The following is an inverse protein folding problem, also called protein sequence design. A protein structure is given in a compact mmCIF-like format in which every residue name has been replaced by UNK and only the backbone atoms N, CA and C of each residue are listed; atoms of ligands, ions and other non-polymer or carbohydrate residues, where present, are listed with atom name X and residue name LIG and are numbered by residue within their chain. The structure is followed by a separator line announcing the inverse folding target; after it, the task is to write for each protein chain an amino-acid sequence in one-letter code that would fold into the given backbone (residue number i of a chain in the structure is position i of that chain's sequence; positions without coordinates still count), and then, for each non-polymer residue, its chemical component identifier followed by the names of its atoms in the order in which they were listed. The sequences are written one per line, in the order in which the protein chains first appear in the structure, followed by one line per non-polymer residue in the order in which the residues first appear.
data_IF_125979140886
#
_entry.id   IF_125979140886
#
_cell.length_a   1.000
_cell.length_b   1.000
_cell.length_c   1.000
_cell.angle_alpha   90.00
_cell.angle_beta   90.00
_cell.angle_gamma   90.00
#
_symmetry.space_group_name_H-M   'P 1'
#
loop_
_entity.id
_entity.type
_entity.pdbx_description
1 polymer ?
#
# COMPACT_ATOMS: atom_id res chain seq x y z
N UNK A 1 6.74 4.07 -13.10
CA UNK A 1 5.82 3.78 -12.65
C UNK A 1 4.36 2.98 -13.56
N UNK A 2 4.06 1.84 -12.93
CA UNK A 2 3.00 1.02 -13.56
C UNK A 2 1.72 1.94 -12.57
N UNK A 3 0.25 1.54 -12.91
CA UNK A 3 -1.01 2.07 -12.77
C UNK A 3 -1.30 0.75 -11.96
N UNK A 4 -1.71 0.45 -10.70
CA UNK A 4 -2.36 -1.13 -10.49
C UNK A 4 -4.23 -0.42 -9.51
N UNK A 5 -4.37 -1.44 -9.04
CA UNK A 5 -5.50 -1.21 -8.24
C UNK A 5 -5.16 -1.90 -7.11
N UNK A 6 -5.52 -1.47 -5.50
CA UNK A 6 -5.35 -1.65 -4.44
C UNK A 6 -7.10 -2.66 -4.17
N UNK A 7 -6.94 -3.65 -4.24
CA UNK A 7 -8.27 -4.70 -3.39
C UNK A 7 -9.05 -4.25 -2.21
N UNK A 8 -8.00 -3.91 -1.35
CA UNK A 8 -8.64 -3.13 -0.02
C UNK A 8 -9.63 -2.20 -0.88
N UNK A 9 -9.57 -1.04 -1.53
CA UNK A 9 -10.76 0.20 -2.36
C UNK A 9 -12.14 -0.75 -2.41
N UNK A 10 -11.87 -2.19 -3.01
CA UNK A 10 -13.51 -2.69 -3.48
C UNK A 10 -13.59 -3.67 -2.41
N UNK A 11 -13.22 -4.20 -1.39
CA UNK A 11 -13.42 -5.22 -0.33
C UNK A 11 -14.71 -5.13 0.08
N UNK A 12 -15.74 -4.35 -0.03
CA UNK A 12 -17.39 -4.64 0.20
C UNK A 12 -17.91 -5.24 -1.32
N UNK A 13 -17.07 -5.13 -1.87
CA UNK A 13 -18.23 -5.94 -3.48
C UNK A 13 -17.60 -7.55 -3.63
N UNK A 14 -18.53 -7.76 -2.66
CA UNK A 14 -19.08 -9.38 -3.21
C UNK A 14 -17.60 -10.07 -2.80
N UNK A 15 -17.48 -11.29 -3.41
CA UNK A 15 -16.10 -12.00 -3.05
C UNK A 15 -15.25 -11.40 -4.22
N UNK A 16 -13.68 -12.32 -4.04
CA UNK A 16 -12.67 -12.07 -4.96
C UNK A 16 -12.92 -11.97 -6.52
N UNK A 17 -13.88 -13.10 -6.63
CA UNK A 17 -14.22 -12.85 -8.14
C UNK A 17 -14.97 -11.30 -8.71
N UNK A 18 -16.13 -10.90 -7.62
CA UNK A 18 -16.45 -10.07 -8.03
C UNK A 18 -15.88 -8.89 -7.74
N UNK A 19 -14.71 -8.62 -6.88
CA UNK A 19 -13.82 -7.91 -7.16
C UNK A 19 -13.17 -7.27 -7.96
N UNK A 20 -12.24 -8.71 -8.80
CA UNK A 20 -11.88 -8.64 -10.02
C UNK A 20 -12.33 -8.26 -11.08
N UNK A 21 -13.58 -8.61 -11.42
CA UNK A 21 -14.33 -8.35 -12.40
C UNK A 21 -14.80 -6.84 -12.59
N UNK A 22 -14.91 -6.36 -11.23
CA UNK A 22 -14.91 -4.45 -11.16
C UNK A 22 -13.75 -3.78 -11.47
N UNK A 23 -12.61 -4.42 -11.15
CA UNK A 23 -11.35 -3.92 -10.90
C UNK A 23 -10.48 -4.03 -12.68
N UNK A 24 -11.32 -5.30 -13.33
CA UNK A 24 -11.55 -5.32 -14.82
C UNK A 24 -11.83 -3.95 -15.35
N UNK A 25 -13.30 -3.60 -15.10
CA UNK A 25 -14.18 -3.10 -15.94
C UNK A 25 -13.67 -1.56 -16.15
N UNK A 26 -12.48 -1.35 -14.50
CA UNK A 26 -12.16 -0.22 -14.43
C UNK A 26 -11.08 -0.08 -15.04
N UNK A 27 -10.51 -0.67 -16.43
CA UNK A 27 -9.37 -1.04 -16.79
C UNK A 27 -8.38 -1.44 -16.54
N UNK A 28 -7.47 -1.72 -15.30
CA UNK A 28 -6.83 -1.86 -14.59
C UNK A 28 -6.34 -3.56 -14.83
N UNK A 29 -5.28 -4.11 -15.30
CA UNK A 29 -4.54 -5.44 -15.02
C UNK A 29 -3.53 -5.84 -14.21
N UNK A 30 -3.43 -4.66 -13.00
CA UNK A 30 -2.04 -5.23 -12.22
C UNK A 30 -2.89 -4.50 -10.92
N UNK A 31 -2.75 -5.54 -9.80
CA UNK A 31 -3.31 -5.51 -8.45
C UNK A 31 -2.36 -5.60 -7.53
N UNK A 32 -2.83 -5.21 -6.32
CA UNK A 32 -2.62 -5.30 -4.71
C UNK A 32 -3.62 -5.58 -4.14
N UNK A 33 -3.36 -7.11 -3.85
CA UNK A 33 -3.98 -8.04 -3.44
C UNK A 33 -3.87 -7.72 -1.77
N UNK A 34 -5.16 -8.16 -0.76
CA UNK A 34 -5.33 -8.16 0.80
C UNK A 34 -5.80 -9.40 0.98
N UNK A 35 -4.43 -10.04 2.49
CA UNK A 35 -4.93 -11.02 2.81
C UNK A 35 -5.43 -12.45 2.31
N UNK A 36 -5.77 -13.38 2.35
CA UNK A 36 -6.56 -14.29 1.77
C UNK A 36 -8.03 -14.56 1.57
N UNK A 37 -8.90 -13.46 1.50
CA UNK A 37 -9.98 -13.46 1.35
C UNK A 37 -10.80 -14.77 2.04
N UNK A 38 -10.56 -14.33 3.11
CA UNK A 38 -11.28 -16.31 3.45
C UNK A 38 -11.22 -17.57 3.02
N UNK A 39 -10.10 -17.27 2.00
CA UNK A 39 -9.86 -19.11 1.09
C UNK A 39 -8.30 -19.34 1.49
N UNK A 40 -8.11 -20.60 0.74
CA UNK A 40 -6.66 -20.79 0.64
C UNK A 40 -5.72 -20.04 0.00
N UNK A 41 -4.52 -20.19 -0.21
CA UNK A 41 -3.32 -19.60 -0.89
C UNK A 41 -3.87 -20.20 -2.59
N UNK A 42 -4.28 -21.81 -2.81
CA UNK A 42 -4.37 -22.26 -4.13
C UNK A 42 -5.87 -21.71 -4.75
N UNK A 43 -6.57 -20.84 -3.62
CA UNK A 43 -8.05 -20.99 -4.31
C UNK A 43 -7.39 -19.30 -4.24
N UNK A 44 -7.40 -18.52 -3.71
CA UNK A 44 -6.59 -17.09 -4.40
C UNK A 44 -6.20 -17.20 -5.48
N UNK A 45 -4.95 -18.11 -5.72
CA UNK A 45 -4.18 -18.23 -6.85
C UNK A 45 -4.69 -18.58 -7.89
N UNK A 46 -6.21 -19.32 -7.95
CA UNK A 46 -6.81 -19.31 -8.83
C UNK A 46 -7.73 -18.71 -9.10
N UNK A 47 -8.40 -18.11 -8.72
CA UNK A 47 -9.48 -16.60 -8.88
C UNK A 47 -8.77 -15.57 -9.84
N UNK A 48 -7.17 -15.10 -9.28
CA UNK A 48 -6.59 -14.47 -9.78
C UNK A 48 -5.92 -14.57 -10.85
N UNK A 49 -5.50 -15.77 -10.70
CA UNK A 49 -5.16 -16.39 -12.44
C UNK A 49 -6.35 -16.49 -13.51
N UNK A 50 -7.22 -17.05 -13.10
CA UNK A 50 -8.48 -17.01 -13.84
C UNK A 50 -9.10 -16.01 -14.46
N UNK A 51 -9.06 -14.79 -13.32
CA UNK A 51 -9.48 -13.30 -13.66
C UNK A 51 -8.37 -12.53 -14.97
N UNK A 52 -7.16 -13.09 -14.61
CA UNK A 52 -6.27 -12.61 -15.47
C UNK A 52 -5.30 -11.35 -15.49
N UNK A 53 -5.08 -11.11 -13.71
CA UNK A 53 -4.12 -10.22 -13.20
C UNK A 53 -3.09 -10.80 -12.73
N UNK A 54 -1.92 -9.10 -12.80
CA UNK A 54 -0.61 -9.93 -12.37
C UNK A 54 -0.85 -8.89 -10.87
N UNK A 55 0.18 -9.87 -9.83
CA UNK A 55 -0.10 -9.01 -8.50
C UNK A 55 0.90 -8.56 -8.32
N UNK A 56 1.42 -7.46 -8.25
CA UNK A 56 2.26 -6.85 -7.90
C UNK A 56 2.58 -6.34 -6.41
N UNK A 57 1.93 -6.35 -5.36
CA UNK A 57 2.41 -7.04 -4.23
C UNK A 57 1.16 -7.65 -3.07
N UNK A 58 1.36 -7.68 -1.86
CA UNK A 58 0.04 -8.35 -1.34
C UNK A 58 0.28 -7.43 0.47
N UNK A 59 -0.60 -7.15 0.79
CA UNK A 59 -0.81 -7.02 1.87
C UNK A 59 -1.47 -8.11 2.65
N UNK A 60 -0.69 -7.86 3.89
CA UNK A 60 -0.74 -9.03 5.18
C UNK A 60 -0.83 -8.75 6.45
N UNK A 61 -2.00 -8.88 7.45
CA UNK A 61 -1.71 -8.31 8.30
C UNK A 61 -0.75 -8.90 9.68
N UNK A 62 -0.23 -8.19 10.35
CA UNK A 62 0.58 -9.23 11.52
C UNK A 62 0.35 -10.40 12.10
N UNK A 63 -0.63 -10.68 12.58
CA UNK A 63 -1.52 -12.01 12.49
C UNK A 63 -1.20 -13.30 11.60
N UNK A 64 -1.37 -12.88 10.55
CA UNK A 64 -1.21 -13.42 9.30
C UNK A 64 0.46 -14.19 8.86
N UNK A 65 1.05 -12.37 9.37
CA UNK A 65 3.06 -13.12 9.21
C UNK A 65 3.16 -13.87 10.67
N UNK A 66 2.77 -13.61 11.90
CA UNK A 66 2.92 -14.41 12.89
C UNK A 66 2.41 -16.10 12.86
N UNK A 67 0.99 -16.32 11.83
CA UNK A 67 0.68 -17.45 12.29
C UNK A 67 0.32 -18.54 10.94
N UNK A 68 1.09 -17.66 9.72
CA UNK A 68 0.50 -17.86 8.20
C UNK A 68 1.97 -17.97 7.36
N UNK A 69 2.85 -17.38 7.90
CA UNK A 69 4.11 -17.42 6.99
C UNK A 69 4.21 -18.12 5.75
N UNK A 70 4.16 -19.37 5.91
CA UNK A 70 4.13 -20.58 4.82
C UNK A 70 3.07 -20.53 4.05
N UNK A 71 1.45 -19.96 4.14
CA UNK A 71 0.69 -20.03 3.49
C UNK A 71 0.66 -18.77 2.42
N UNK A 72 1.49 -17.83 3.11
CA UNK A 72 1.83 -16.20 2.43
C UNK A 72 2.85 -16.41 1.59
N UNK A 73 4.15 -17.22 1.38
CA UNK A 73 5.06 -17.80 0.76
C UNK A 73 4.66 -18.56 0.03
N UNK A 74 3.68 -19.38 -0.31
CA UNK A 74 2.97 -20.18 -0.74
C UNK A 74 2.06 -19.23 -2.34
N UNK A 75 1.50 -18.60 -1.52
CA UNK A 75 0.79 -17.70 -2.16
C UNK A 75 1.68 -17.03 -3.08
N UNK A 76 2.49 -16.17 -2.84
CA UNK A 76 3.51 -15.36 -2.95
C UNK A 76 3.81 -15.82 -4.38
N UNK A 77 4.64 -16.90 -3.95
CA UNK A 77 5.57 -17.67 -5.51
C UNK A 77 4.93 -18.34 -6.21
N UNK A 78 2.74 -18.52 -6.03
CA UNK A 78 2.01 -19.19 -6.99
C UNK A 78 1.81 -17.85 -8.11
N UNK A 79 1.56 -16.60 -7.53
CA UNK A 79 1.37 -15.44 -8.05
C UNK A 79 2.47 -14.95 -8.50
N UNK A 80 3.94 -15.23 -8.48
CA UNK A 80 4.74 -14.42 -9.07
C UNK A 80 5.09 -13.42 -8.34
N UNK A 81 4.48 -12.92 -7.44
CA UNK A 81 4.78 -12.02 -6.65
C UNK A 81 5.90 -11.96 -5.55
N UNK A 82 6.26 -10.75 -5.67
CA UNK A 82 7.81 -10.66 -5.16
C UNK A 82 7.84 -9.52 -4.14
N UNK A 83 6.66 -8.74 -3.47
CA UNK A 83 6.66 -8.00 -2.39
C UNK A 83 5.56 -8.25 -1.72
N UNK A 84 5.36 -8.13 -0.35
CA UNK A 84 4.80 -8.54 0.49
C UNK A 84 5.03 -6.98 1.56
N UNK A 85 3.45 -6.47 1.91
CA UNK A 85 3.43 -5.71 2.58
C UNK A 85 2.63 -5.88 4.06
N UNK A 86 3.73 -5.43 4.92
CA UNK A 86 2.62 -4.92 6.46
C UNK A 86 1.79 -3.62 6.40
N UNK A 87 0.58 -3.42 6.24
CA UNK A 87 -0.27 -2.51 5.89
C UNK A 87 -0.76 -1.74 7.42
N UNK A 88 -0.78 -2.21 8.28
CA UNK A 88 -1.67 -1.80 9.32
C UNK A 88 -0.98 -2.36 10.92
N UNK A 89 -0.92 -1.51 11.70
CA UNK A 89 -1.19 -1.93 13.12
C UNK A 89 -2.31 -1.79 13.82
N UNK A 90 -2.82 -2.74 14.62
CA UNK A 90 -4.06 -2.37 15.22
C UNK A 90 -3.93 -1.82 16.77
N UNK A 91 -4.80 -1.06 17.17
CA UNK A 91 -4.77 -0.04 18.47
C UNK A 91 -4.04 -0.40 19.37
N UNK A 92 -4.44 -1.67 19.84
CA UNK A 92 -3.80 -2.38 20.69
C UNK A 92 -2.09 -3.12 20.78
N UNK A 93 -1.73 -3.09 19.59
CA UNK A 93 -0.51 -3.96 19.15
C UNK A 93 0.52 -2.60 18.20
N UNK A 94 -0.24 -1.09 18.98
CA UNK A 94 0.32 -0.15 18.65
C UNK A 94 0.88 0.23 20.30
N UNK A 95 2.43 0.46 20.15
CA UNK A 95 3.62 0.80 20.91
C UNK A 95 3.36 2.50 21.50
N UNK A 96 3.35 2.76 22.53
CA UNK A 96 3.80 4.73 22.57
C UNK A 96 5.13 4.94 23.18
N UNK A 97 5.66 3.90 22.83
CA UNK A 97 6.98 4.29 23.40
C UNK A 97 8.46 4.13 21.76
N UNK A 98 9.78 4.70 21.70
CA UNK A 98 10.49 4.58 21.25
C UNK A 98 11.63 2.85 21.08
N UNK A 99 11.25 2.52 21.90
CA UNK A 99 11.60 1.32 22.30
C UNK A 99 10.22 -0.08 21.33
N UNK A 100 9.38 0.50 22.23
CA UNK A 100 8.23 -0.56 21.52
C UNK A 100 8.10 -0.51 20.01
N UNK A 101 8.68 0.32 19.16
CA UNK A 101 8.41 0.70 18.01
C UNK A 101 10.05 0.07 17.30
N UNK A 102 10.87 -0.08 17.98
CA UNK A 102 12.12 -0.31 17.99
C UNK A 102 12.01 -1.99 17.61
N UNK A 103 11.13 -2.56 19.18
CA UNK A 103 10.69 -3.88 19.16
C UNK A 103 9.87 -4.50 17.73
N UNK A 104 9.04 -3.68 16.90
CA UNK A 104 8.13 -3.78 16.00
C UNK A 104 9.01 -3.86 14.86
N UNK A 105 10.25 -2.79 14.83
CA UNK A 105 11.08 -3.11 13.56
C UNK A 105 12.03 -4.04 13.51
N UNK A 106 12.49 -4.92 14.94
CA UNK A 106 13.24 -5.88 15.10
C UNK A 106 12.59 -7.31 14.12
N UNK A 107 11.01 -7.12 14.76
CA UNK A 107 9.73 -8.32 14.06
C UNK A 107 10.15 -8.84 12.62
N UNK A 108 10.08 -7.60 12.01
CA UNK A 108 9.16 -6.43 10.67
C UNK A 108 10.63 -6.95 10.18
N UNK A 109 11.73 -6.87 10.47
CA UNK A 109 13.02 -7.68 9.92
C UNK A 109 13.25 -8.91 9.79
N UNK A 110 12.60 -9.61 11.06
CA UNK A 110 13.10 -11.32 10.89
C UNK A 110 12.22 -11.80 9.75
N UNK A 111 10.89 -11.11 9.43
CA UNK A 111 10.21 -11.33 8.21
C UNK A 111 10.59 -10.76 7.19
N UNK A 112 11.64 -10.03 7.01
CA UNK A 112 11.88 -9.42 6.18
C UNK A 112 13.06 -10.03 5.77
N UNK A 113 13.72 -10.50 6.31
CA UNK A 113 14.73 -11.69 5.92
C UNK A 113 14.21 -13.38 5.77
N UNK A 114 13.31 -13.31 5.95
CA UNK A 114 12.78 -14.69 5.65
C UNK A 114 12.08 -14.73 4.51
N UNK A 115 11.45 -14.13 4.51
CA UNK A 115 11.11 -13.63 2.78
C UNK A 115 12.24 -13.11 1.80
N UNK A 116 13.10 -12.32 2.36
CA UNK A 116 14.40 -12.40 0.90
C UNK A 116 14.70 -13.50 1.10
N UNK A 117 15.13 -14.36 1.70
CA UNK A 117 15.62 -15.96 1.48
C UNK A 117 14.81 -16.54 -0.04
N UNK A 118 13.39 -16.06 0.17
CA UNK A 118 12.68 -16.76 -1.23
C UNK A 118 12.46 -15.78 -2.12
N UNK A 119 13.40 -14.48 -2.29
CA UNK A 119 13.08 -13.50 -3.36
C UNK A 119 11.65 -12.40 -3.35
N UNK A 120 11.49 -12.73 -2.10
CA UNK A 120 10.28 -11.53 -1.57
C UNK A 120 11.01 -10.08 -0.87
N UNK A 121 10.53 -8.91 -1.26
CA UNK A 121 10.65 -7.78 -0.23
C UNK A 121 9.86 -7.83 0.67
N UNK A 122 9.37 -7.65 1.48
CA UNK A 122 8.67 -6.71 2.39
C UNK A 122 8.41 -5.13 2.51
N UNK A 123 7.49 -4.76 2.69
CA UNK A 123 7.87 -3.31 2.46
C UNK A 123 6.61 -2.95 4.13
N UNK A 124 6.36 -2.12 4.36
CA UNK A 124 5.46 -1.47 5.44
C UNK A 124 5.13 -0.18 4.81
N UNK A 125 3.63 -0.20 5.10
CA UNK A 125 2.58 1.10 4.65
C UNK A 125 2.40 1.95 5.98
N UNK A 126 2.79 2.82 5.67
CA UNK A 126 2.09 4.20 6.99
C UNK A 126 0.53 4.67 7.32
N UNK A 127 0.39 5.00 7.91
CA UNK A 127 -1.04 5.64 8.57
C UNK A 127 -0.77 6.87 9.61
N UNK A 128 -1.40 7.47 9.90
CA UNK A 128 -1.68 8.37 10.25
C UNK A 128 -0.45 8.62 11.86
N UNK A 129 -0.26 7.70 12.52
CA UNK A 129 -0.17 7.36 13.72
C UNK A 129 1.37 6.91 13.67
N UNK A 130 1.80 6.64 12.77
CA UNK A 130 3.16 6.02 11.95
C UNK A 130 4.17 7.53 12.13
N UNK A 131 3.64 8.78 12.14
CA UNK A 131 4.17 9.89 12.20
C UNK A 131 4.13 10.95 12.85
N UNK A 132 3.48 9.98 14.05
CA UNK A 132 3.72 10.96 15.37
C UNK A 132 4.94 11.00 15.83
N UNK A 133 5.59 11.97 16.50
CA UNK A 133 6.46 12.24 17.60
C UNK A 133 6.74 11.87 19.13
N UNK A 134 7.64 10.64 18.80
CA UNK A 134 8.22 9.95 20.16
C UNK A 134 9.20 10.79 21.07
N UNK A 135 9.58 12.05 20.47
CA UNK A 135 10.74 12.57 20.83
C UNK A 135 12.37 12.46 20.54
N UNK A 136 12.01 11.20 19.78
CA UNK A 136 13.04 10.46 19.24
C UNK A 136 12.79 10.21 17.77
N UNK A 137 12.25 10.71 16.83
CA UNK A 137 11.61 10.24 15.64
C UNK A 137 10.42 9.50 16.03
N UNK A 138 9.69 9.28 14.61
CA UNK A 138 8.17 8.89 14.81
C UNK A 138 8.48 7.29 14.24
N UNK A 139 7.50 6.76 14.70
CA UNK A 139 7.30 5.06 14.18
C UNK A 139 7.96 4.97 12.86
N UNK A 140 7.73 5.80 11.98
CA UNK A 140 8.20 5.51 10.38
C UNK A 140 9.69 5.31 10.62
N UNK A 141 10.00 5.92 11.21
CA UNK A 141 11.90 6.53 11.55
C UNK A 141 12.71 5.22 12.09
N UNK A 142 11.63 4.83 13.18
CA UNK A 142 11.70 3.42 13.95
C UNK A 142 11.89 2.37 12.98
N UNK A 143 10.72 1.66 12.18
CA UNK A 143 10.37 0.70 11.38
C UNK A 143 11.59 1.14 10.66
N UNK A 144 11.41 2.11 9.59
CA UNK A 144 12.85 2.27 8.40
C UNK A 144 14.20 2.80 8.67
N UNK A 145 14.15 2.16 10.18
CA UNK A 145 15.61 2.05 10.73
C UNK A 145 16.45 1.20 10.19
N UNK A 146 15.49 0.06 10.07
CA UNK A 146 16.34 -1.50 9.45
C UNK A 146 15.85 -1.31 7.64
N UNK A 147 17.62 -1.37 7.34
CA UNK A 147 17.39 -1.34 6.02
C UNK A 147 16.95 -2.65 5.04
N UNK A 148 16.71 -3.58 5.39
CA UNK A 148 16.08 -5.02 4.88
C UNK A 148 14.46 -4.47 4.62
N UNK A 149 13.73 -3.35 5.08
CA UNK A 149 12.25 -3.28 4.75
C UNK A 149 12.24 -1.73 4.33
N UNK A 150 11.42 -2.51 2.70
CA UNK A 150 10.90 -1.42 1.68
C UNK A 150 10.01 -0.73 2.26
N UNK A 151 9.55 0.64 1.98
CA UNK A 151 8.39 1.25 2.31
C UNK A 151 7.36 1.23 1.15
N UNK A 152 5.86 1.75 1.49
CA UNK A 152 5.00 1.79 0.86
C UNK A 152 4.28 3.07 0.99
N UNK A 153 4.57 4.30 1.19
CA UNK A 153 3.91 5.42 1.08
C UNK A 153 2.66 5.53 0.89
N UNK A 154 1.31 5.64 1.94
CA UNK A 154 0.28 5.90 1.38
C UNK A 154 0.08 7.76 1.54
N UNK A 155 0.08 8.34 0.57
CA UNK A 155 0.10 9.60 0.21
C UNK A 155 -0.81 10.49 1.28
N UNK A 156 -1.70 9.76 0.70
CA UNK A 156 -3.06 10.52 1.70
C UNK A 156 -3.14 10.27 3.14
N UNK A 157 -2.46 9.41 3.88
CA UNK A 157 -2.27 9.31 5.12
C UNK A 157 -0.94 10.13 5.68
N UNK A 158 -0.25 10.28 5.00
CA UNK A 158 1.16 11.66 5.18
C UNK A 158 0.12 13.17 5.08
N UNK A 159 -0.69 13.17 4.02
CA UNK A 159 -1.34 14.52 3.99
C UNK A 159 -2.73 14.63 4.93
N UNK A 160 -2.65 13.54 5.32
CA UNK A 160 -4.04 13.42 6.62
C UNK A 160 -3.34 13.69 8.08
N UNK A 161 -1.92 13.42 8.03
CA UNK A 161 -1.40 13.99 9.20
C UNK A 161 -0.99 14.90 9.34
N UNK A 162 -0.48 15.83 8.26
CA UNK A 162 -0.72 17.17 7.81
C UNK A 162 0.92 17.36 7.95
N UNK A 163 1.68 16.26 7.25
CA UNK A 163 3.48 16.08 7.63
C UNK A 163 3.64 16.80 6.22
N UNK A 164 5.14 16.72 5.60
CA UNK A 164 5.34 17.15 4.51
C UNK A 164 6.25 15.77 3.74
N UNK A 165 4.63 15.22 2.61
CA UNK A 165 5.04 14.31 1.78
C UNK A 165 6.34 14.45 0.98
N UNK A 166 6.72 15.54 0.67
CA UNK A 166 7.70 15.60 -0.38
C UNK A 166 9.07 15.28 -0.02
N UNK A 167 9.10 15.92 1.50
CA UNK A 167 10.30 15.70 2.23
C UNK A 167 10.72 14.15 2.94
N UNK A 168 9.29 13.64 3.17
CA UNK A 168 9.44 12.17 3.23
C UNK A 168 9.96 11.26 2.17
N UNK A 169 8.86 11.58 1.19
CA UNK A 169 9.66 10.55 -0.02
C UNK A 169 11.26 11.02 -0.27
N UNK A 170 11.37 12.11 -0.30
CA UNK A 170 12.39 12.18 -0.53
C UNK A 170 13.71 11.59 0.08
N UNK A 171 13.46 11.93 1.42
CA UNK A 171 14.64 11.44 2.86
C UNK A 171 14.27 9.56 3.12
N UNK A 172 13.32 8.97 2.26
CA UNK A 172 13.08 7.89 2.16
C UNK A 172 13.44 7.35 0.75
N UNK A 173 13.94 7.95 -0.17
CA UNK A 173 13.52 7.67 -1.60
C UNK A 173 13.96 6.04 -1.74
N UNK A 174 14.95 5.54 -1.38
CA UNK A 174 15.78 4.75 -1.99
C UNK A 174 15.24 3.00 -1.43
N UNK A 175 13.84 3.27 -0.08
CA UNK A 175 13.12 2.53 0.27
C UNK A 175 11.72 2.53 -0.60
N UNK A 176 11.62 3.04 -1.20
CA UNK A 176 9.86 3.21 -1.63
C UNK A 176 10.05 2.42 -2.40
N UNK A 177 9.16 0.95 -2.84
CA UNK A 177 8.61 -0.24 -2.97
C UNK A 177 7.43 0.02 -4.53
N UNK A 178 6.68 1.03 -3.93
CA UNK A 178 5.75 1.05 -4.47
C UNK A 178 4.45 2.48 -3.62
N UNK A 179 3.55 2.98 -4.00
CA UNK A 179 3.03 3.88 -4.06
C UNK A 179 1.39 3.69 -3.27
N UNK A 180 1.05 4.24 -2.50
CA UNK A 180 -0.61 4.01 -2.56
C UNK A 180 -1.08 5.28 -3.15
N UNK A 181 -2.08 5.66 -4.43
CA UNK A 181 -2.45 6.91 -4.88
C UNK A 181 -3.34 6.81 -3.97
N UNK A 182 -3.69 7.97 -2.92
CA UNK A 182 -4.78 8.35 -2.58
C UNK A 182 -5.33 9.70 -2.11
N UNK A 183 -6.22 10.63 -2.19
CA UNK A 183 -6.58 11.76 -2.00
C UNK A 183 -7.41 12.25 -0.83
N UNK A 184 -7.20 13.23 -0.42
CA UNK A 184 -7.43 13.45 0.80
C UNK A 184 -8.02 14.91 1.12
N UNK A 185 -8.77 15.42 1.75
CA UNK A 185 -8.90 17.04 2.30
C UNK A 185 -8.94 16.78 3.83
N UNK A 186 -8.02 16.56 4.55
CA UNK A 186 -7.54 16.45 5.93
C UNK A 186 -8.52 17.68 6.84
N UNK A 187 -9.26 18.61 6.45
CA UNK A 187 -9.83 19.59 6.59
C UNK A 187 -11.57 19.30 6.86
N UNK A 188 -11.83 18.51 6.30
CA UNK A 188 -12.91 18.22 5.92
C UNK A 188 -13.91 17.10 7.02
N UNK A 189 -13.00 16.05 7.64
CA UNK A 189 -13.29 16.01 8.89
C UNK A 189 -12.57 14.72 9.36
N UNK A 190 -13.60 13.79 9.97
CA UNK A 190 -12.33 12.65 10.07
C UNK A 190 -13.03 11.35 9.41
N UNK A 191 -12.26 10.11 9.71
CA UNK A 191 -12.88 8.65 8.69
C UNK A 191 -13.22 9.09 7.55
N UNK A 192 -14.50 8.84 6.64
CA UNK A 192 -14.81 8.55 5.33
C UNK A 192 -14.84 9.95 5.02
N UNK A 193 -15.42 11.08 5.70
CA UNK A 193 -15.63 12.72 5.19
C UNK A 193 -14.16 13.12 4.93
N UNK A 194 -12.92 12.60 4.68
CA UNK A 194 -11.74 13.12 4.90
C UNK A 194 -11.07 12.66 3.22
N UNK A 195 -11.86 11.29 2.90
CA UNK A 195 -11.05 10.59 1.64
C UNK A 195 -12.06 11.29 0.61
N UNK A 196 -10.82 11.12 -0.72
CA UNK A 196 -11.35 11.83 -2.11
C UNK A 196 -10.58 11.12 -3.27
N UNK A 197 -11.78 11.06 -3.93
CA UNK A 197 -11.22 10.36 -5.36
C UNK A 197 -10.28 11.31 -5.63
N UNK A 198 -8.96 10.72 -6.34
CA UNK A 198 -7.94 11.26 -6.71
C UNK A 198 -8.13 12.00 -7.45
N UNK A 199 -7.34 13.63 -7.39
CA UNK A 199 -7.32 14.47 -8.04
C UNK A 199 -8.69 15.77 -7.32
N UNK A 200 -9.55 15.34 -6.30
CA UNK A 200 -10.48 15.84 -6.00
C UNK A 200 -10.09 16.26 -4.73
N UNK A 201 -8.77 15.71 -3.69
CA UNK A 201 -8.36 16.25 -2.57
C UNK A 201 -7.12 17.34 -2.83
N UNK A 202 -6.23 17.64 -2.25
CA UNK A 202 -5.56 18.69 -1.58
C UNK A 202 -3.71 18.00 -2.13
N UNK A 203 -4.05 16.60 -2.71
CA UNK A 203 -2.59 16.12 -2.68
C UNK A 203 -2.24 16.76 -3.89
N UNK A 204 -1.35 17.50 -3.70
CA UNK A 204 0.20 17.97 -4.79
C UNK A 204 0.39 16.42 -6.08
N UNK A 205 -0.63 15.78 -7.04
CA UNK A 205 0.26 14.81 -7.67
C UNK A 205 1.34 15.26 -8.38
N UNK A 206 1.16 16.30 -9.40
CA UNK A 206 2.51 16.62 -10.08
C UNK A 206 3.32 16.70 -9.18
N UNK A 207 3.47 17.13 -7.92
CA UNK A 207 4.74 17.28 -6.88
C UNK A 207 5.19 15.89 -6.53
N UNK A 208 4.33 15.08 -6.25
CA UNK A 208 4.76 13.63 -5.54
C UNK A 208 5.24 12.61 -6.68
N UNK A 209 4.48 12.63 -8.00
CA UNK A 209 5.21 11.92 -9.21
C UNK A 209 6.67 12.54 -9.31
N UNK A 210 6.92 13.65 -9.15
CA UNK A 210 8.17 14.09 -10.32
C UNK A 210 9.24 13.61 -8.41
N UNK A 211 8.77 13.42 -7.29
CA UNK A 211 9.88 13.38 -6.38
C UNK A 211 9.45 11.72 -6.67
N UNK A 212 9.03 11.23 -6.68
CA UNK A 212 8.94 9.65 -6.88
C UNK A 212 9.71 9.29 -8.67
N UNK A 213 10.08 10.20 -9.24
CA UNK A 213 10.70 9.70 -10.31
C UNK A 213 12.01 9.55 -10.37
N UNK A 214 12.62 9.90 -8.96
CA UNK A 214 14.06 9.43 -8.87
C UNK A 214 14.08 8.44 -7.93
N UNK A 215 13.21 7.99 -7.30
CA UNK A 215 12.74 6.30 -6.74
C UNK A 215 12.57 5.24 -7.26
N UNK A 216 12.70 3.82 -6.37
CA UNK A 216 12.43 2.63 -6.91
C UNK A 216 11.43 2.29 -7.30
N UNK A 217 10.23 3.35 -7.24
CA UNK A 217 8.85 2.89 -7.61
C UNK A 217 8.65 2.43 -8.36
N UNK A 218 7.59 1.54 -7.79
CA UNK A 218 7.38 0.56 -9.23
C UNK A 218 5.77 0.67 -9.90
N UNK A 219 5.20 0.65 -8.35
CA UNK A 219 3.45 0.79 -9.23
C UNK A 219 2.68 2.07 -8.34
N UNK A 220 1.80 2.64 -8.87
CA UNK A 220 1.04 3.42 -8.11
C UNK A 220 -0.03 2.86 -7.69
N UNK A 221 -0.87 2.58 -6.65
CA UNK A 221 -2.29 1.87 -6.11
C UNK A 221 -3.28 2.52 -6.72
N UNK A 222 -3.92 2.51 -6.78
CA UNK A 222 -5.57 3.78 -6.96
C UNK A 222 -5.66 2.55 -5.83
N UNK A 223 -5.98 3.94 -4.78
CA UNK A 223 -6.61 3.14 -3.18
C UNK A 223 -7.35 4.54 -2.76
N UNK A 224 -8.47 3.87 -2.22
CA UNK A 224 -9.33 4.72 -1.39
C UNK A 224 -10.03 3.38 0.09
N UNK A 225 -9.95 4.21 1.11
CA UNK A 225 -10.33 3.66 2.46
C UNK A 225 -11.79 3.48 2.62
N UNK A 226 -12.61 4.55 2.06
CA UNK A 226 -14.22 4.15 1.96
C UNK A 226 -14.90 5.20 0.90
N UNK A 227 -15.34 4.35 0.22
CA UNK A 227 -16.07 5.16 -0.84
C UNK A 227 -17.40 4.41 -1.24
N UNK A 228 -18.22 5.88 -1.59
CA UNK A 228 -19.57 5.93 -1.79
C UNK A 228 -19.89 4.80 -2.89
N UNK A 229 -18.67 5.11 -3.71
CA UNK A 229 -19.00 4.52 -5.86
C UNK A 229 -17.72 3.51 -5.77
N UNK A 230 -17.19 2.52 -5.39
CA UNK A 230 -15.88 1.87 -6.01
C UNK A 230 -15.45 1.88 -7.17
N UNK A 231 -16.26 1.63 -8.57
CA UNK A 231 -16.10 1.95 -9.51
C UNK A 231 -15.77 3.34 -10.02
N UNK A 232 -16.47 4.66 -9.71
CA UNK A 232 -15.96 5.70 -9.98
C UNK A 232 -14.88 5.94 -9.38
N UNK A 233 -14.55 5.59 -8.06
CA UNK A 233 -13.60 5.83 -7.90
C UNK A 233 -12.04 5.33 -8.22
N UNK A 234 -12.17 3.75 -8.87
CA UNK A 234 -11.23 3.56 -9.30
C UNK A 234 -11.10 4.13 -10.58
N UNK A 235 -11.61 4.34 -11.92
CA UNK A 235 -11.85 4.96 -12.66
C UNK A 235 -11.14 6.19 -12.85
N UNK A 236 -11.29 7.40 -11.85
CA UNK A 236 -11.14 8.52 -11.66
C UNK A 236 -9.84 8.21 -11.59
N UNK A 237 -9.64 7.79 -10.37
CA UNK A 237 -7.90 7.62 -10.04
C UNK A 237 -7.01 7.12 -11.31
N UNK A 238 -7.66 5.98 -12.07
CA UNK A 238 -7.08 4.96 -13.15
C UNK A 238 -6.60 6.17 -14.28
N UNK A 239 -7.63 7.05 -14.71
CA UNK A 239 -7.49 7.99 -15.79
C UNK A 239 -7.07 8.98 -15.49
N UNK A 240 -6.82 9.77 -13.98
CA UNK A 240 -5.82 10.82 -13.75
C UNK A 240 -4.44 10.26 -13.73
N UNK A 241 -4.19 9.05 -13.24
CA UNK A 241 -2.55 9.11 -13.32
C UNK A 241 -1.86 8.48 -14.66
N UNK A 242 -3.00 7.63 -15.64
CA UNK A 242 -2.82 7.12 -17.00
C UNK A 242 -2.66 9.07 -17.51
N UNK A 243 -3.29 9.86 -17.51
CA UNK A 243 -3.05 11.28 -18.16
C UNK A 243 -1.92 11.87 -17.82
N UNK A 244 -1.59 11.47 -16.58
CA UNK A 244 -0.28 12.62 -16.03
C UNK A 244 0.67 11.92 -16.48
N UNK A 245 0.96 10.68 -16.71
CA UNK A 245 1.64 9.93 -17.04
C UNK A 245 2.47 10.08 -19.09
N UNK A 246 1.33 10.21 -19.25
CA UNK A 246 1.19 10.44 -20.71
C UNK A 246 1.78 12.04 -21.08
N UNK A 247 1.86 13.06 -19.83
CA UNK A 247 2.73 14.57 -19.97
C UNK A 247 3.78 14.57 -19.90
N UNK A 248 4.35 13.25 -19.43
CA UNK A 248 5.79 13.67 -18.89
C UNK A 248 7.01 13.19 -20.41
N UNK A 249 6.19 13.02 -21.68
CA UNK A 249 6.37 12.28 -22.53
C UNK A 249 6.62 13.27 -23.88
N UNK A 250 6.30 14.69 -23.26
CA UNK A 250 6.44 15.96 -24.49
C UNK A 250 6.64 16.94 -24.08
#
# INVERSE_FOLDING_TARGET
MRVSAQLYTVRQVGDLAAQLDLVRACGFTDIETVGFHDLTPKQVTNVVRQAGFTVRSAHFDWEEFETRFDDILRMLEALECSVAVMPWLSPKARPDTAEGWKAVSGRLSEWADALSANGVRLAYHNHDFDLVDLGQGSPLDMVLSHEAIGWQPDIGWLYSALSDPAALLSRYSDRIVSVHAKDVDPLAGQGDERWRNLGQGVVDWPLVLRVLADSPCADLFVEHDETADHAQTLQTGHDLLMRMRSVEVT
#
